data_IF_079742456437
#
_entry.id   IF_079742456437
#
_cell.length_a   1.000
_cell.length_b   1.000
_cell.length_c   1.000
_cell.angle_alpha   90.00
_cell.angle_beta   90.00
_cell.angle_gamma   90.00
#
_symmetry.space_group_name_H-M   'P 1'
#
loop_
_entity.id
_entity.type
_entity.pdbx_description
1 polymer ?
#
# COMPACT_ATOMS: atom_id res chain seq x y z
N UNK A 1 19.10 12.81 -37.88
CA UNK A 1 17.59 12.63 -37.96
C UNK A 1 17.51 14.20 -36.98
N UNK A 2 17.37 15.41 -37.68
CA UNK A 2 17.40 16.48 -37.31
C UNK A 2 15.74 16.92 -37.07
N UNK A 3 15.42 17.33 -35.45
CA UNK A 3 14.35 17.51 -34.84
C UNK A 3 14.08 19.10 -35.84
N UNK A 4 12.15 19.09 -36.01
CA UNK A 4 12.41 20.64 -36.83
C UNK A 4 11.76 21.65 -35.78
N UNK A 5 12.16 22.55 -35.81
CA UNK A 5 12.35 24.04 -35.01
C UNK A 5 10.64 24.02 -34.90
N UNK A 6 10.53 24.34 -33.52
CA UNK A 6 8.91 24.63 -33.32
C UNK A 6 8.80 26.42 -33.37
N UNK A 7 8.16 26.52 -33.97
CA UNK A 7 7.57 27.94 -35.04
C UNK A 7 6.73 28.40 -33.64
N UNK A 8 7.04 29.93 -33.41
CA UNK A 8 6.97 30.97 -32.64
C UNK A 8 5.12 30.71 -32.95
N UNK A 9 4.38 30.53 -31.57
CA UNK A 9 3.09 31.32 -32.43
C UNK A 9 2.63 32.53 -31.66
N UNK A 10 2.05 33.45 -32.41
CA UNK A 10 1.69 34.66 -32.18
C UNK A 10 0.58 34.34 -30.55
N UNK A 11 0.91 35.43 -29.47
CA UNK A 11 0.42 35.82 -28.74
C UNK A 11 -1.18 36.43 -28.94
N UNK A 12 -2.27 35.57 -28.56
CA UNK A 12 -3.49 35.94 -28.24
C UNK A 12 -3.80 36.12 -26.56
N UNK A 13 -3.97 37.51 -25.75
CA UNK A 13 -4.39 37.95 -25.11
C UNK A 13 -5.97 37.02 -24.72
N UNK A 14 -5.95 36.73 -24.07
CA UNK A 14 -7.44 36.46 -23.26
C UNK A 14 -7.19 37.01 -21.52
N UNK A 15 -7.25 37.77 -21.14
CA UNK A 15 -7.73 38.42 -19.87
C UNK A 15 -8.63 37.17 -19.14
N UNK A 16 -8.20 37.13 -18.02
CA UNK A 16 -8.94 37.03 -16.91
C UNK A 16 -9.42 35.04 -16.41
N UNK A 17 -8.50 33.91 -16.20
CA UNK A 17 -8.68 33.41 -15.02
C UNK A 17 -7.15 32.67 -14.68
N UNK A 18 -6.85 33.21 -13.57
CA UNK A 18 -6.20 32.95 -12.96
C UNK A 18 -6.39 31.55 -12.48
N UNK A 19 -5.51 30.78 -12.85
CA UNK A 19 -5.91 28.66 -12.58
C UNK A 19 -5.93 29.10 -10.71
N UNK A 20 -6.95 28.84 -10.60
CA UNK A 20 -7.87 28.02 -9.23
C UNK A 20 -6.54 27.82 -8.26
N UNK A 21 -6.18 28.39 -7.58
CA UNK A 21 -5.01 27.87 -6.32
C UNK A 21 -6.16 26.72 -5.47
N UNK A 22 -5.21 25.09 -5.68
CA UNK A 22 -6.07 24.09 -5.38
C UNK A 22 -5.34 24.69 -3.81
N UNK A 23 -5.79 25.28 -2.95
CA UNK A 23 -5.82 25.47 -1.88
C UNK A 23 -6.23 24.20 -1.13
N UNK A 24 -5.56 23.20 -1.02
CA UNK A 24 -6.24 22.25 0.01
C UNK A 24 -6.84 23.08 1.23
N UNK A 25 -8.25 22.77 1.45
CA UNK A 25 -8.71 22.80 2.26
C UNK A 25 -8.40 21.87 3.71
N UNK A 26 -7.98 22.81 4.53
CA UNK A 26 -8.04 21.42 5.95
C UNK A 26 -9.17 21.17 6.09
N UNK A 27 -10.14 21.45 6.30
CA UNK A 27 -11.62 20.85 6.32
C UNK A 27 -11.84 19.67 5.98
N UNK A 28 -11.41 18.42 5.41
CA UNK A 28 -11.70 17.13 5.25
C UNK A 28 -10.77 16.22 5.81
N UNK A 29 -11.39 16.85 7.37
CA UNK A 29 -11.57 16.35 8.66
C UNK A 29 -12.97 15.45 8.65
N UNK A 30 -14.07 15.75 8.12
CA UNK A 30 -15.26 15.45 8.20
C UNK A 30 -15.72 14.48 7.30
N UNK A 31 -15.56 13.39 8.05
CA UNK A 31 -16.74 11.83 7.34
C UNK A 31 -17.64 12.16 6.44
N UNK A 32 -17.19 11.77 5.54
CA UNK A 32 -17.46 11.36 3.87
C UNK A 32 -16.93 9.89 3.31
N UNK A 33 -17.69 8.93 4.35
CA UNK A 33 -17.34 7.36 3.73
C UNK A 33 -18.13 7.94 2.25
N UNK A 34 -17.74 7.07 1.09
CA UNK A 34 -18.63 7.30 0.26
C UNK A 34 -19.46 5.90 0.57
N UNK A 35 -20.65 6.41 0.92
CA UNK A 35 -21.76 5.51 1.44
C UNK A 35 -22.73 6.32 0.67
N UNK A 36 -22.64 5.34 -0.59
CA UNK A 36 -24.34 5.96 -1.62
C UNK A 36 -25.56 5.15 -0.33
N UNK A 37 -26.25 5.95 -0.94
CA UNK A 37 -27.85 6.12 0.56
C UNK A 37 -28.21 4.46 -0.01
N UNK A 38 -27.85 3.93 -1.25
CA UNK A 38 -28.58 2.48 -2.01
C UNK A 38 -27.71 1.51 -1.75
N UNK A 39 -26.33 1.01 -1.09
CA UNK A 39 -25.59 0.03 -0.95
C UNK A 39 -25.93 -0.07 0.51
N UNK A 40 -26.45 -1.40 0.03
CA UNK A 40 -27.22 -2.20 1.53
C UNK A 40 -26.10 -2.14 2.15
N UNK A 41 -26.38 -2.01 3.60
CA UNK A 41 -25.02 -2.20 4.82
C UNK A 41 -24.54 -3.12 4.78
N UNK A 42 -23.40 -3.22 4.17
CA UNK A 42 -22.70 -4.51 4.75
C UNK A 42 -23.47 -5.00 6.11
N UNK A 43 -23.62 -6.09 6.22
CA UNK A 43 -23.90 -6.84 7.50
C UNK A 43 -22.61 -6.66 8.65
N UNK A 44 -23.13 -5.66 9.67
CA UNK A 44 -22.50 -5.84 10.28
C UNK A 44 -21.76 -7.05 10.52
N UNK A 45 -19.84 -7.53 10.93
CA UNK A 45 -19.23 -9.11 11.01
C UNK A 45 -20.11 -9.50 12.36
N UNK A 46 -21.53 -10.09 12.31
CA UNK A 46 -22.09 -10.94 13.23
C UNK A 46 -21.53 -11.98 13.45
N UNK A 47 -20.83 -12.46 14.47
CA UNK A 47 -20.18 -13.83 14.69
C UNK A 47 -18.99 -14.00 15.13
N UNK A 48 -18.02 -12.76 14.88
CA UNK A 48 -16.72 -13.34 15.55
C UNK A 48 -16.74 -12.82 17.05
N UNK A 49 -17.54 -13.38 17.80
CA UNK A 49 -17.28 -13.48 19.28
C UNK A 49 -15.74 -13.06 19.30
N UNK A 50 -15.34 -12.14 20.67
CA UNK A 50 -14.06 -12.07 21.10
C UNK A 50 -13.06 -13.40 21.71
N UNK A 51 -13.98 -14.07 21.66
CA UNK A 51 -14.13 -15.64 22.88
C UNK A 51 -13.01 -16.83 22.15
N UNK A 52 -13.05 -16.96 20.85
CA UNK A 52 -12.16 -17.40 19.91
C UNK A 52 -10.84 -17.01 20.31
N UNK A 53 -10.49 -15.79 20.56
CA UNK A 53 -9.04 -15.93 20.94
C UNK A 53 -8.41 -15.58 21.75
N UNK A 54 -9.20 -16.30 23.51
CA UNK A 54 -9.05 -16.69 24.65
C UNK A 54 -8.47 -18.05 25.16
N UNK A 55 -8.61 -18.71 23.74
CA UNK A 55 -8.10 -20.50 23.95
C UNK A 55 -7.30 -20.88 23.51
N UNK A 56 -6.26 -19.76 22.64
CA UNK A 56 -5.16 -20.12 22.86
C UNK A 56 -4.29 -19.72 24.21
N UNK A 57 -4.85 -20.21 25.19
CA UNK A 57 -3.99 -19.66 27.03
C UNK A 57 -2.36 -19.82 26.56
N UNK A 58 -1.52 -18.55 26.29
CA UNK A 58 -0.14 -19.01 26.60
C UNK A 58 0.62 -18.38 24.89
N UNK A 59 -0.07 -18.28 24.22
CA UNK A 59 0.77 -17.78 22.89
C UNK A 59 0.88 -16.31 22.58
N UNK A 60 1.87 -15.65 22.63
CA UNK A 60 2.07 -14.43 22.05
C UNK A 60 1.67 -14.27 21.10
N UNK A 61 0.63 -12.92 20.69
CA UNK A 61 0.09 -12.29 19.68
C UNK A 61 1.43 -12.57 19.13
N UNK A 62 1.15 -12.59 17.48
CA UNK A 62 2.17 -12.44 16.21
C UNK A 62 1.81 -11.71 15.37
N UNK A 63 0.89 -11.71 15.01
CA UNK A 63 0.31 -10.36 13.91
C UNK A 63 -0.29 -8.95 14.91
N UNK A 64 -0.30 -8.25 14.19
CA UNK A 64 -0.77 -6.65 14.07
C UNK A 64 -2.72 -6.62 14.64
N UNK A 65 -3.34 -7.99 14.18
CA UNK A 65 -4.40 -7.82 14.31
C UNK A 65 -4.92 -8.45 15.64
N UNK A 66 -3.95 -10.02 16.06
CA UNK A 66 -3.93 -10.35 17.27
C UNK A 66 -3.38 -9.60 18.40
N UNK A 67 -2.48 -8.67 18.64
CA UNK A 67 -2.05 -8.05 19.01
C UNK A 67 -2.96 -6.89 19.44
N UNK A 68 -3.99 -6.16 18.50
CA UNK A 68 -5.06 -5.08 19.00
C UNK A 68 -5.67 -5.84 19.83
N UNK A 69 -6.17 -7.19 19.48
CA UNK A 69 -7.64 -7.50 20.05
C UNK A 69 -7.00 -8.09 21.37
N UNK A 70 -5.89 -8.59 21.53
CA UNK A 70 -5.60 -8.61 23.06
C UNK A 70 -5.02 -7.07 23.70
N UNK A 71 -5.52 -6.30 23.19
CA UNK A 71 -4.91 -5.10 23.93
C UNK A 71 -3.64 -4.52 23.47
N UNK A 72 -3.00 -4.88 22.70
CA UNK A 72 -1.80 -4.46 22.73
C UNK A 72 -1.44 -3.43 21.76
N UNK A 73 -0.85 -2.27 22.06
CA UNK A 73 -0.19 -1.28 21.21
C UNK A 73 1.00 -1.41 20.86
N UNK A 74 1.07 -1.91 19.72
CA UNK A 74 2.84 -2.64 19.23
C UNK A 74 3.84 -0.92 18.70
N UNK A 75 4.70 -1.14 18.17
CA UNK A 75 5.60 -0.39 17.92
C UNK A 75 5.08 0.48 16.55
N UNK A 76 4.81 -0.53 15.79
CA UNK A 76 4.06 -0.14 14.83
C UNK A 76 2.82 0.77 14.47
N UNK A 77 2.46 0.17 15.72
CA UNK A 77 0.91 1.24 16.06
C UNK A 77 1.54 2.44 16.51
N UNK A 78 2.33 2.84 17.11
CA UNK A 78 2.75 4.01 17.51
C UNK A 78 3.22 4.90 16.58
N UNK A 79 4.21 4.25 15.66
CA UNK A 79 4.96 4.92 14.55
C UNK A 79 3.31 5.25 13.75
N UNK A 80 2.69 4.48 13.62
CA UNK A 80 1.81 5.08 13.14
C UNK A 80 0.87 5.86 13.19
N UNK A 81 0.55 6.57 14.79
CA UNK A 81 0.13 8.04 15.43
C UNK A 81 0.56 8.51 15.09
N UNK A 82 2.08 8.64 14.54
CA UNK A 82 2.96 9.78 14.72
C UNK A 82 2.72 10.13 12.90
N UNK A 83 2.69 9.13 11.96
CA UNK A 83 1.99 9.47 10.47
C UNK A 83 0.91 10.04 10.09
N UNK A 84 -0.21 9.54 11.44
CA UNK A 84 -1.48 9.65 11.34
C UNK A 84 -2.10 10.74 12.14
N UNK A 85 -1.45 12.27 12.28
CA UNK A 85 -1.40 12.45 13.33
C UNK A 85 -2.74 13.10 13.73
N UNK A 86 -4.07 12.91 12.91
CA UNK A 86 -5.49 13.08 13.77
C UNK A 86 -5.78 11.98 14.17
N UNK A 87 -5.04 10.62 14.84
CA UNK A 87 -5.16 9.65 15.47
C UNK A 87 -4.87 8.72 16.13
N UNK A 88 -4.92 8.96 17.52
CA UNK A 88 -3.70 8.22 18.73
C UNK A 88 -3.60 6.88 18.29
N UNK A 89 -2.59 6.11 18.85
CA UNK A 89 -2.50 4.80 18.61
C UNK A 89 -3.40 4.29 19.16
N UNK A 90 -4.12 4.42 20.40
CA UNK A 90 -5.52 3.61 20.70
C UNK A 90 -6.37 3.71 19.50
N UNK A 91 -6.68 4.82 19.25
CA UNK A 91 -7.38 4.60 18.11
C UNK A 91 -6.89 3.83 16.86
N UNK A 92 -6.02 3.57 16.35
CA UNK A 92 -5.27 2.82 15.27
C UNK A 92 -5.53 1.57 16.06
N UNK A 93 -5.10 0.85 17.21
CA UNK A 93 -5.51 -0.48 18.03
C UNK A 93 -7.10 -0.89 17.78
N UNK A 94 -7.70 -0.21 18.13
CA UNK A 94 -8.73 -0.15 17.98
C UNK A 94 -9.69 -0.39 16.39
N UNK A 95 -9.06 0.36 15.41
CA UNK A 95 -9.86 0.25 14.27
C UNK A 95 -9.09 -0.94 13.57
N UNK A 96 -7.72 -1.68 13.99
CA UNK A 96 -7.32 -2.80 13.74
C UNK A 96 -8.03 -4.27 14.11
N UNK A 97 -8.44 -3.86 15.61
CA UNK A 97 -8.99 -4.81 16.68
C UNK A 97 -10.32 -4.89 15.57
N UNK A 98 -11.04 -4.27 14.81
CA UNK A 98 -11.97 -3.73 14.24
C UNK A 98 -12.41 -4.10 13.30
N UNK A 99 -11.07 -4.80 12.66
CA UNK A 99 -11.00 -5.24 11.53
C UNK A 99 -11.15 -3.85 10.01
N UNK A 100 -10.65 -2.68 10.41
CA UNK A 100 -11.20 -2.00 9.94
C UNK A 100 -10.16 -0.88 9.00
N UNK A 101 -8.67 -1.35 9.87
CA UNK A 101 -7.52 -0.43 9.28
C UNK A 101 -6.42 -2.35 9.66
N UNK A 102 -5.08 -1.97 8.74
CA UNK A 102 -4.16 -2.46 8.45
C UNK A 102 -3.10 -2.11 8.21
N UNK A 103 -2.21 -2.39 9.03
CA UNK A 103 -0.37 -2.31 8.91
C UNK A 103 0.74 -3.12 8.21
N UNK A 104 0.28 -3.01 7.15
CA UNK A 104 1.21 -3.75 6.26
C UNK A 104 2.44 -3.90 6.33
N UNK A 105 3.11 -4.74 7.12
CA UNK A 105 4.19 -4.28 7.92
C UNK A 105 5.50 -6.45 8.33
N UNK A 106 5.95 -6.52 7.71
CA UNK A 106 6.62 -7.79 7.07
C UNK A 106 7.72 -7.83 8.26
N UNK A 107 7.89 -8.64 8.65
CA UNK A 107 8.78 -8.45 10.01
C UNK A 107 10.20 -8.60 9.10
N UNK A 108 10.68 -9.74 7.89
CA UNK A 108 11.75 -9.45 7.33
C UNK A 108 11.94 -7.78 6.79
N UNK A 109 11.25 -7.32 6.17
CA UNK A 109 11.03 -5.29 5.45
C UNK A 109 11.72 -5.03 6.90
N UNK A 110 10.36 -4.79 7.84
CA UNK A 110 11.04 -4.45 9.17
C UNK A 110 12.16 -4.29 9.66
N UNK A 111 13.17 -5.52 9.50
CA UNK A 111 14.18 -5.37 9.91
C UNK A 111 15.80 -4.66 8.68
N UNK A 112 14.74 -4.48 7.38
CA UNK A 112 15.67 -3.16 6.89
C UNK A 112 15.45 -2.09 6.86
N UNK A 113 14.28 -1.42 5.96
CA UNK A 113 14.32 -0.04 5.81
C UNK A 113 12.74 0.40 6.19
N UNK A 114 11.94 -0.50 5.98
CA UNK A 114 10.25 -0.22 6.24
C UNK A 114 9.98 0.37 7.03
N UNK A 115 9.14 1.99 7.04
CA UNK A 115 8.64 2.85 7.62
C UNK A 115 7.26 2.25 8.04
N UNK A 116 6.73 1.74 9.04
CA UNK A 116 5.04 1.66 9.22
C UNK A 116 4.36 2.45 8.68
N UNK A 117 3.46 2.13 7.83
CA UNK A 117 2.11 3.00 7.74
C UNK A 117 0.65 2.31 7.63
N UNK A 118 -0.28 2.78 7.76
CA UNK A 118 -1.51 2.03 7.21
C UNK A 118 -2.25 2.33 6.57
N UNK A 119 -3.35 1.29 6.21
CA UNK A 119 -4.48 1.22 5.33
C UNK A 119 -5.57 1.17 6.13
N UNK A 120 -6.53 2.05 5.87
CA UNK A 120 -7.94 1.93 6.57
C UNK A 120 -8.71 3.14 6.48
N UNK A 121 -10.04 3.01 6.96
CA UNK A 121 -11.01 4.34 6.51
C UNK A 121 -10.75 5.24 7.06
N UNK A 122 -10.01 5.16 8.58
CA UNK A 122 -10.18 6.39 9.47
C UNK A 122 -8.72 7.08 9.73
N UNK A 123 -7.57 6.45 8.57
CA UNK A 123 -6.45 7.01 8.18
C UNK A 123 -6.85 7.89 6.68
N UNK A 124 -5.60 8.96 6.32
CA UNK A 124 -5.17 9.54 5.56
C UNK A 124 -5.43 8.81 4.02
N UNK A 125 -5.73 9.40 2.84
CA UNK A 125 -5.98 8.30 1.60
C UNK A 125 -4.32 8.41 1.17
N UNK A 126 -4.38 7.11 0.97
CA UNK A 126 -2.79 6.24 0.41
C UNK A 126 -2.76 6.53 -1.11
N UNK A 127 -0.97 6.64 -1.75
CA UNK A 127 -0.89 6.51 -2.82
C UNK A 127 -0.30 5.45 -3.25
N UNK A 128 -0.88 4.44 -3.87
CA UNK A 128 -0.46 3.08 -4.49
C UNK A 128 0.88 3.76 -5.69
N UNK A 129 1.72 3.33 -6.10
CA UNK A 129 2.55 3.56 -7.22
C UNK A 129 3.02 2.08 -7.74
N UNK A 130 2.85 1.64 -8.55
CA UNK A 130 3.24 0.72 -9.99
C UNK A 130 4.28 0.73 -9.86
N UNK A 131 5.18 -0.38 -10.02
CA UNK A 131 6.27 -0.76 -10.93
C UNK A 131 6.87 -2.06 -11.55
N UNK A 132 7.75 -2.39 -12.03
CA UNK A 132 7.41 -4.01 -12.60
C UNK A 132 8.71 -3.72 -13.57
N UNK A 133 10.17 -4.94 -13.32
CA UNK A 133 10.87 -5.35 -14.81
C UNK A 133 9.84 -6.41 -15.44
N UNK A 134 10.69 -5.64 -16.91
CA UNK A 134 9.78 -6.94 -17.86
C UNK A 134 11.23 -7.39 -18.88
N UNK A 135 11.32 -8.35 -19.38
CA UNK A 135 12.07 -8.88 -20.51
C UNK A 135 12.86 -7.97 -21.21
N UNK A 136 11.74 -6.90 -21.94
CA UNK A 136 11.47 -6.27 -22.86
C UNK A 136 11.80 -4.46 -22.46
N UNK A 137 11.70 -4.03 -21.45
CA UNK A 137 11.97 -2.47 -21.04
C UNK A 137 12.56 -1.88 -20.10
N UNK A 138 13.07 -2.86 -19.11
CA UNK A 138 13.90 -2.29 -17.68
C UNK A 138 14.10 -3.80 -17.10
N UNK A 139 15.34 -3.71 -16.24
CA UNK A 139 16.36 -4.23 -15.16
C UNK A 139 16.09 -3.93 -13.82
N UNK A 140 16.49 -4.49 -12.99
CA UNK A 140 16.42 -4.08 -11.60
C UNK A 140 17.08 -2.65 -11.26
N UNK A 141 17.89 -2.91 -11.92
CA UNK A 141 18.55 -1.38 -11.00
C UNK A 141 17.61 0.05 -11.57
N UNK A 142 16.97 -0.20 -12.95
CA UNK A 142 16.20 1.22 -13.49
C UNK A 142 14.80 1.17 -12.62
N UNK A 143 14.48 -0.10 -12.05
CA UNK A 143 13.35 -0.15 -10.90
C UNK A 143 13.63 -0.06 -9.76
N UNK A 144 15.16 -0.41 -9.63
CA UNK A 144 15.23 0.52 -7.90
C UNK A 144 15.25 2.11 -8.16
N UNK A 145 15.42 2.82 -9.68
CA UNK A 145 15.89 3.65 -9.53
C UNK A 145 14.05 4.59 -10.08
N UNK A 146 12.85 3.70 -10.21
CA UNK A 146 11.68 3.94 -10.04
C UNK A 146 10.90 3.74 -8.75
N UNK A 147 11.48 2.85 -7.86
CA UNK A 147 11.23 2.64 -6.60
C UNK A 147 11.58 4.21 -5.66
N UNK A 148 12.42 4.64 -5.97
CA UNK A 148 13.38 5.66 -5.21
C UNK A 148 12.74 6.71 -5.42
N UNK A 149 11.78 7.22 -6.98
CA UNK A 149 11.43 8.05 -7.35
C UNK A 149 9.87 8.32 -7.05
N UNK A 150 9.27 6.90 -7.05
CA UNK A 150 7.94 6.91 -6.41
C UNK A 150 7.62 7.51 -4.82
N UNK A 151 8.94 6.95 -3.78
CA UNK A 151 8.94 7.18 -2.64
C UNK A 151 9.13 8.72 -2.47
N UNK A 152 9.97 9.38 -3.30
CA UNK A 152 10.47 10.95 -3.05
C UNK A 152 9.53 11.70 -3.21
N UNK A 153 8.09 10.89 -4.44
CA UNK A 153 7.17 11.63 -4.89
C UNK A 153 5.83 11.07 -3.56
N UNK A 154 6.19 10.54 -2.77
CA UNK A 154 5.12 10.36 -1.85
C UNK A 154 4.29 9.43 -2.17
N UNK A 155 4.75 8.17 -2.89
CA UNK A 155 4.25 6.98 -2.61
C UNK A 155 3.90 6.13 -1.50
N UNK A 156 2.80 5.67 -0.83
CA UNK A 156 2.83 5.59 0.34
C UNK A 156 3.07 4.01 0.48
N UNK A 157 2.58 3.17 -0.83
CA UNK A 157 3.15 1.60 -1.09
C UNK A 157 3.03 1.39 -2.80
N UNK A 158 3.94 0.82 -2.90
CA UNK A 158 4.46 0.05 -4.54
C UNK A 158 3.79 -1.18 -4.43
N UNK A 159 3.73 -1.38 -5.73
CA UNK A 159 3.27 -2.81 -6.17
C UNK A 159 4.14 -3.36 -7.45
N UNK A 160 4.34 -4.14 -6.95
CA UNK A 160 6.08 -4.74 -8.37
C UNK A 160 4.94 -5.76 -9.16
N UNK A 161 4.57 -5.38 -9.98
CA UNK A 161 4.17 -6.00 -11.38
C UNK A 161 5.56 -6.73 -12.34
N UNK A 162 6.07 -7.05 -12.03
CA UNK A 162 7.28 -7.66 -12.76
C UNK A 162 6.73 -8.88 -13.09
N UNK A 163 7.19 -8.88 -14.75
CA UNK A 163 6.51 -10.52 -14.94
C UNK A 163 7.66 -11.08 -16.04
N UNK A 164 8.75 -10.87 -15.68
CA UNK A 164 10.08 -11.55 -16.25
C UNK A 164 11.54 -11.05 -15.40
N UNK A 165 12.55 -11.79 -16.27
CA UNK A 165 14.06 -11.13 -15.58
C UNK A 165 14.08 -12.45 -14.53
N UNK A 166 14.75 -11.51 -13.67
CA UNK A 166 14.99 -12.52 -12.49
C UNK A 166 14.27 -11.96 -11.21
N UNK A 167 12.78 -12.26 -11.62
CA UNK A 167 11.84 -12.04 -10.33
C UNK A 167 12.21 -11.34 -8.95
N UNK A 168 12.81 -13.23 -8.39
CA UNK A 168 13.18 -13.31 -7.17
C UNK A 168 14.43 -12.16 -6.61
N UNK A 169 15.49 -11.65 -7.16
CA UNK A 169 16.41 -10.52 -6.96
C UNK A 169 15.92 -9.16 -6.85
N UNK A 170 15.11 -9.11 -7.87
CA UNK A 170 14.07 -7.99 -7.99
C UNK A 170 13.70 -7.45 -6.70
N UNK A 171 12.47 -8.15 -6.52
CA UNK A 171 11.95 -8.47 -5.24
C UNK A 171 12.78 -8.07 -3.67
N UNK A 172 13.77 -9.04 -3.81
CA UNK A 172 14.59 -9.21 -2.83
C UNK A 172 15.00 -7.63 -3.09
N UNK A 173 15.83 -7.01 -3.55
CA UNK A 173 16.71 -6.12 -4.09
C UNK A 173 15.51 -4.60 -3.30
N UNK A 174 14.22 -4.84 -4.19
CA UNK A 174 13.12 -3.47 -3.53
C UNK A 174 12.36 -4.10 -1.75
N UNK A 175 12.51 -5.10 -1.54
CA UNK A 175 12.72 -5.04 -0.08
C UNK A 175 13.84 -4.32 0.91
N UNK A 176 15.23 -5.11 0.20
CA UNK A 176 15.97 -4.11 1.23
C UNK A 176 16.35 -2.68 0.86
N UNK A 177 15.51 -2.14 -0.14
CA UNK A 177 15.95 -0.42 -0.03
C UNK A 177 14.72 0.01 0.17
N UNK A 178 13.58 -0.21 -0.13
CA UNK A 178 12.45 0.55 0.49
C UNK A 178 11.75 0.75 1.48
N UNK A 179 11.27 1.86 1.95
CA UNK A 179 10.66 2.18 3.01
C UNK A 179 8.94 2.12 2.96
N UNK A 180 8.46 1.99 1.82
CA UNK A 180 7.36 1.36 1.75
C UNK A 180 7.26 0.06 1.43
N UNK A 181 5.66 -0.43 1.82
CA UNK A 181 5.03 -1.60 1.35
C UNK A 181 5.09 -2.33 -0.07
N UNK A 182 5.83 -3.34 0.22
CA UNK A 182 5.78 -3.80 -1.46
C UNK A 182 4.91 -4.87 -1.41
N UNK A 183 3.68 -4.46 -2.54
CA UNK A 183 2.94 -5.86 -2.73
C UNK A 183 3.21 -6.13 -4.26
N UNK A 184 2.92 -7.60 -4.95
CA UNK A 184 3.68 -8.18 -5.76
C UNK A 184 1.99 -9.45 -6.08
N UNK A 185 2.29 -9.58 -7.25
CA UNK A 185 1.04 -10.59 -7.89
C UNK A 185 1.99 -11.84 -8.12
N UNK A 186 1.36 -12.51 -7.51
CA UNK A 186 2.08 -14.01 -7.25
C UNK A 186 1.74 -15.17 -8.39
N UNK A 187 0.38 -14.97 -9.23
CA UNK A 187 0.26 -15.36 -10.39
C UNK A 187 1.21 -14.72 -11.23
N UNK A 188 1.72 -13.83 -11.38
CA UNK A 188 2.87 -13.19 -12.48
C UNK A 188 3.87 -14.03 -12.27
N UNK A 189 4.56 -14.87 -11.68
CA UNK A 189 5.40 -15.58 -11.31
C UNK A 189 5.07 -16.81 -11.37
N UNK A 190 4.10 -17.54 -10.95
CA UNK A 190 3.43 -19.24 -11.00
C UNK A 190 2.86 -19.76 -12.95
N UNK A 191 2.90 -18.44 -13.61
CA UNK A 191 2.55 -18.68 -15.08
C UNK A 191 4.07 -19.00 -15.79
N UNK A 192 5.05 -18.45 -15.11
CA UNK A 192 6.76 -18.59 -16.21
C UNK A 192 6.42 -19.44 -16.34
N UNK A 193 6.69 -19.83 -17.94
CA UNK A 193 7.12 -21.32 -18.09
C UNK A 193 5.76 -22.52 -17.95
N UNK A 194 4.84 -22.17 -17.60
CA UNK A 194 3.74 -22.90 -17.22
C UNK A 194 2.72 -22.36 -17.89
N UNK A 195 1.53 -23.42 -18.58
CA UNK A 195 0.53 -23.23 -19.11
C UNK A 195 -0.46 -22.96 -18.07
N UNK A 196 -1.75 -21.98 -18.28
CA UNK A 196 -2.87 -21.48 -16.80
C UNK A 196 -3.42 -23.70 -16.83
N UNK A 197 -3.19 -23.73 -17.58
CA UNK A 197 -4.30 -25.31 -17.15
C UNK A 197 -2.88 -26.42 -16.13
N UNK A 198 -1.84 -25.36 -16.23
CA UNK A 198 -0.86 -26.44 -15.04
C UNK A 198 -0.87 -25.84 -13.76
N UNK A 199 -1.86 -24.66 -13.39
CA UNK A 199 -1.66 -23.88 -12.11
C UNK A 199 -2.38 -25.05 -11.62
N UNK A 200 -1.93 -26.11 -10.60
CA UNK A 200 -2.73 -27.26 -9.58
C UNK A 200 -2.73 -26.30 -8.54
N UNK A 201 -3.49 -26.95 -7.37
CA UNK A 201 -3.18 -26.26 -6.22
C UNK A 201 -2.07 -26.33 -5.24
N UNK A 202 -1.59 -27.36 -5.54
CA UNK A 202 -0.07 -27.60 -5.27
C UNK A 202 0.95 -26.26 -5.41
N UNK A 203 0.44 -26.19 -7.07
CA UNK A 203 1.49 -24.89 -7.63
C UNK A 203 1.13 -23.48 -7.06
N UNK A 204 -0.23 -23.22 -6.54
CA UNK A 204 -0.46 -21.99 -5.67
C UNK A 204 -0.08 -21.81 -4.53
N UNK A 205 0.04 -23.14 -3.63
CA UNK A 205 0.75 -23.12 -2.19
C UNK A 205 1.99 -23.49 -2.24
N UNK A 206 2.54 -23.56 -3.38
CA UNK A 206 4.49 -23.44 -3.41
C UNK A 206 4.44 -21.98 -3.37
#
# INVERSE_FOLDING_TARGET
WSLPELGSNPSTNREGTSPASFAIRPEVGGRRAFSSPDTPGMPEPSGIEATDWENEKGRKPVTQLESARAGIITAEMKRVAERESHLTAEQIRAEIAAGRMIIPANRVHLGYKLDPMCIGRASTTKINANMGASPVSSGTEEELEKLHWAERWGADTIMDLSTGGQIDVCRETFIRNSRTPIGTVPIYSMIIGRRLEDLTYDVILE
#
